data_IF_530230864462
#
_entry.id   IF_530230864462
#
_cell.length_a   1.000
_cell.length_b   1.000
_cell.length_c   1.000
_cell.angle_alpha   90.00
_cell.angle_beta   90.00
_cell.angle_gamma   90.00
#
_symmetry.space_group_name_H-M   'P 1'
#
loop_
_entity.id
_entity.type
_entity.pdbx_description
1 polymer ?
#
# COMPACT_ATOMS: atom_id res chain seq x y z
N UNK A 1 4.53 -1.31 -2.88
CA UNK A 1 4.89 -1.09 -1.54
C UNK A 1 6.46 -0.79 -1.88
N UNK A 2 6.97 0.18 -1.62
CA UNK A 2 8.09 0.33 -0.89
C UNK A 2 8.24 0.41 0.83
N UNK A 3 9.76 0.29 0.59
CA UNK A 3 9.96 -0.10 2.26
C UNK A 3 11.21 1.13 2.21
N UNK A 4 10.66 1.85 3.44
CA UNK A 4 11.57 3.15 3.96
C UNK A 4 11.59 2.96 5.70
N UNK A 5 13.01 2.69 6.03
CA UNK A 5 13.15 3.09 7.34
C UNK A 5 12.68 2.43 8.44
N UNK A 6 11.61 1.65 8.19
CA UNK A 6 10.42 0.69 9.03
C UNK A 6 9.10 1.15 8.67
N UNK A 7 9.08 2.35 7.65
CA UNK A 7 7.56 2.46 7.29
C UNK A 7 7.22 1.78 5.71
N UNK A 8 6.20 1.08 5.45
CA UNK A 8 5.65 0.62 4.22
C UNK A 8 4.61 1.55 3.61
N UNK A 9 5.18 2.32 2.07
CA UNK A 9 4.42 3.38 1.63
C UNK A 9 4.31 2.09 0.37
N UNK A 10 2.85 2.77 0.06
CA UNK A 10 1.83 1.91 -0.82
C UNK A 10 1.56 2.95 -1.98
N UNK A 11 1.91 3.08 -2.60
CA UNK A 11 1.04 3.64 -4.12
C UNK A 11 0.60 2.45 -4.54
N UNK A 12 -0.76 3.20 -4.51
CA UNK A 12 -2.13 2.52 -5.20
C UNK A 12 -2.35 3.20 -6.54
N UNK A 13 -2.48 2.42 -8.01
CA UNK A 13 -3.21 2.41 -8.87
C UNK A 13 -4.19 1.89 -9.11
N UNK A 14 -5.50 2.67 -9.57
CA UNK A 14 -6.68 2.46 -9.58
C UNK A 14 -7.63 2.71 -10.98
N UNK A 15 -8.89 2.13 -11.14
CA UNK A 15 -9.19 2.60 -12.04
C UNK A 15 -10.39 2.27 -11.06
N UNK A 16 -11.45 3.75 -11.65
CA UNK A 16 -12.53 4.18 -11.03
C UNK A 16 -13.65 3.52 -12.75
N UNK A 17 -14.57 3.49 -11.95
CA UNK A 17 -15.75 3.25 -13.52
C UNK A 17 -16.08 4.65 -13.52
N UNK A 18 -17.20 4.75 -14.52
CA UNK A 18 -17.41 6.00 -15.07
C UNK A 18 -18.54 6.64 -14.14
N UNK A 19 -19.49 6.30 -13.68
CA UNK A 19 -20.18 6.83 -12.29
C UNK A 19 -19.24 7.03 -11.00
N UNK A 20 -18.28 6.34 -10.30
CA UNK A 20 -17.17 6.40 -9.50
C UNK A 20 -16.66 8.01 -9.58
N UNK A 21 -16.25 7.95 -11.06
CA UNK A 21 -15.52 9.51 -11.67
C UNK A 21 -16.40 10.38 -11.36
N UNK A 22 -17.58 10.22 -11.81
CA UNK A 22 -18.48 11.36 -11.36
C UNK A 22 -18.37 12.01 -9.74
N UNK A 23 -18.85 10.82 -9.31
CA UNK A 23 -19.17 11.23 -7.44
C UNK A 23 -17.43 11.81 -7.37
N UNK A 24 -16.50 11.31 -7.94
CA UNK A 24 -14.82 11.92 -7.47
C UNK A 24 -14.69 13.12 -7.61
N UNK A 25 -14.99 13.40 -8.86
CA UNK A 25 -14.81 14.37 -9.52
C UNK A 25 -15.81 15.24 -8.50
N UNK A 26 -17.31 15.17 -8.41
CA UNK A 26 -18.21 16.54 -7.61
C UNK A 26 -18.23 16.61 -6.31
N UNK A 27 -17.42 15.63 -5.96
CA UNK A 27 -17.56 15.28 -4.35
C UNK A 27 -15.82 15.36 -3.88
N UNK A 28 -14.86 15.35 -4.51
CA UNK A 28 -13.18 14.72 -4.23
C UNK A 28 -12.92 13.61 -3.80
N UNK A 29 -11.76 13.10 -3.78
CA UNK A 29 -11.03 11.98 -4.05
C UNK A 29 -11.29 11.76 -2.13
N UNK A 30 -11.78 12.25 -1.40
CA UNK A 30 -12.44 12.07 0.46
C UNK A 30 -12.90 10.78 0.15
N UNK A 31 -13.93 9.92 -0.44
CA UNK A 31 -14.95 9.23 -0.23
C UNK A 31 -14.24 8.31 -1.11
N UNK A 32 -13.26 7.81 -1.37
CA UNK A 32 -12.24 6.59 -2.01
C UNK A 32 -11.57 6.53 -0.74
N UNK A 33 -11.27 7.06 0.48
CA UNK A 33 -9.71 6.74 1.33
C UNK A 33 -10.38 5.45 2.23
N UNK A 34 -11.63 5.52 2.11
CA UNK A 34 -12.07 4.53 3.09
C UNK A 34 -12.15 2.84 2.68
N UNK A 35 -12.22 3.24 1.37
CA UNK A 35 -12.09 1.67 0.06
C UNK A 35 -10.45 1.38 0.45
N UNK A 36 -9.91 2.27 -0.27
CA UNK A 36 -8.33 2.68 0.24
C UNK A 36 -7.60 1.76 1.37
N UNK A 37 -8.23 2.60 2.23
CA UNK A 37 -8.12 1.69 3.98
C UNK A 37 -8.26 0.61 4.11
N UNK A 38 -9.91 -0.04 3.59
CA UNK A 38 -10.24 -1.24 3.66
C UNK A 38 -9.38 -2.06 3.16
N UNK A 39 -8.66 -1.91 2.32
CA UNK A 39 -7.49 -2.90 1.45
C UNK A 39 -6.49 -2.97 2.38
N UNK A 40 -5.64 -2.15 3.41
CA UNK A 40 -4.65 -2.37 4.12
C UNK A 40 -5.02 -2.55 5.64
N UNK A 41 -6.81 -2.86 5.65
CA UNK A 41 -6.45 -3.02 6.92
C UNK A 41 -6.23 -4.03 8.11
N UNK A 42 -5.10 -4.60 7.67
CA UNK A 42 -4.43 -5.79 8.49
C UNK A 42 -3.28 -4.87 8.80
N UNK A 43 -2.97 -3.90 7.97
CA UNK A 43 -1.70 -3.20 8.39
C UNK A 43 -2.01 -2.46 9.76
N UNK A 44 -1.14 -2.17 10.99
CA UNK A 44 -1.03 -0.97 11.58
C UNK A 44 -0.74 0.66 11.24
N UNK A 45 -1.51 1.35 11.74
CA UNK A 45 -0.88 2.83 11.29
C UNK A 45 -1.09 3.07 9.80
N UNK A 46 -1.69 2.73 9.30
CA UNK A 46 -2.30 3.12 7.77
C UNK A 46 -2.72 4.42 7.95
N UNK A 47 -2.59 5.43 7.19
CA UNK A 47 -2.61 7.18 7.16
C UNK A 47 -2.52 6.95 5.56
N UNK A 48 -3.79 7.50 4.75
CA UNK A 48 -3.78 8.27 3.70
C UNK A 48 -3.21 9.69 3.22
N UNK A 49 -1.94 9.50 2.71
CA UNK A 49 -1.03 10.47 2.65
C UNK A 49 -0.82 11.27 1.60
N UNK A 50 -1.90 10.61 -0.27
CA UNK A 50 -2.24 11.27 -0.92
C UNK A 50 -3.23 10.83 -1.47
N UNK A 51 -4.78 11.42 -2.26
CA UNK A 51 -5.31 11.45 -2.66
C UNK A 51 -5.79 11.79 -3.85
N UNK A 52 -5.44 11.22 -4.99
CA UNK A 52 -6.00 11.69 -6.71
C UNK A 52 -6.95 11.21 -7.10
N UNK A 53 -7.40 11.09 -8.62
CA UNK A 53 -8.44 10.39 -9.15
C UNK A 53 -8.07 9.08 -9.58
N UNK A 54 -6.98 8.45 -10.08
CA UNK A 54 -6.76 7.30 -10.52
C UNK A 54 -5.42 6.91 -9.25
N UNK A 55 -4.60 7.25 -8.07
CA UNK A 55 -3.82 6.84 -7.64
C UNK A 55 -3.47 7.47 -6.65
N UNK A 56 -3.77 6.63 -5.40
CA UNK A 56 -3.26 6.77 -3.96
C UNK A 56 -2.24 6.74 -3.22
N UNK A 57 -1.39 7.31 -2.35
CA UNK A 57 -0.26 7.05 -1.03
C UNK A 57 -0.87 7.08 0.02
N UNK A 58 -0.67 5.69 0.32
CA UNK A 58 -0.91 5.15 1.69
C UNK A 58 0.58 5.09 2.34
N UNK A 59 0.17 5.37 3.74
CA UNK A 59 1.70 4.95 4.49
C UNK A 59 1.44 3.94 5.99
N UNK A 60 1.58 3.16 6.40
CA UNK A 60 1.79 2.12 7.06
C UNK A 60 3.32 2.48 7.72
N UNK A 61 2.72 3.13 9.35
CA UNK A 61 3.91 3.70 10.06
C UNK A 61 4.44 2.48 10.56
N UNK A 62 5.92 2.26 10.85
CA UNK A 62 6.32 1.03 11.67
C UNK A 62 5.89 -0.27 11.35
N UNK A 63 5.83 -0.27 10.17
CA UNK A 63 5.24 -1.87 9.44
C UNK A 63 6.22 -2.96 9.91
N UNK A 64 7.64 -2.00 9.88
CA UNK A 64 8.84 -3.29 9.42
C UNK A 64 9.51 -3.22 11.17
N UNK A 65 10.00 -4.28 11.61
CA UNK A 65 10.51 -4.14 12.78
C UNK A 65 11.98 -4.12 12.54
N UNK A 66 12.40 -3.55 13.28
CA UNK A 66 13.91 -3.23 13.33
C UNK A 66 14.58 -4.42 14.28
N UNK A 67 15.26 -5.52 13.80
CA UNK A 67 16.11 -6.57 14.14
C UNK A 67 17.50 -6.26 13.60
N UNK A 68 18.56 -6.47 14.47
CA UNK A 68 20.00 -6.56 13.88
C UNK A 68 20.29 -5.91 12.59
N UNK A 69 20.24 -4.51 12.21
CA UNK A 69 20.41 -3.73 11.38
C UNK A 69 19.49 -4.39 9.85
N UNK A 70 18.29 -5.12 10.10
CA UNK A 70 17.66 -5.24 9.32
C UNK A 70 16.00 -4.93 9.87
N UNK A 71 15.18 -4.42 8.56
CA UNK A 71 13.47 -4.53 9.18
C UNK A 71 12.95 -5.87 8.72
N UNK A 72 12.20 -6.02 9.29
CA UNK A 72 11.27 -7.33 9.11
C UNK A 72 9.81 -6.60 8.86
N UNK A 73 9.45 -7.20 7.71
CA UNK A 73 7.86 -7.01 7.41
C UNK A 73 7.51 -8.04 7.25
N UNK A 74 6.19 -8.79 8.33
CA UNK A 74 5.46 -9.55 8.14
C UNK A 74 4.34 -9.50 6.65
N UNK A 75 3.83 -10.72 6.52
CA UNK A 75 3.33 -11.02 5.45
C UNK A 75 1.41 -10.22 6.23
N UNK A 76 1.07 -9.50 5.53
CA UNK A 76 -0.32 -8.66 6.33
C UNK A 76 -1.63 -9.15 5.17
N UNK A 77 -2.24 -9.88 5.53
CA UNK A 77 -3.78 -9.62 4.45
C UNK A 77 -4.40 -8.70 3.70
N UNK A 78 -5.06 -8.84 2.65
CA UNK A 78 -5.23 -7.57 1.76
C UNK A 78 -7.10 -7.66 2.03
N UNK A 79 -7.47 -7.12 1.96
CA UNK A 79 -8.96 -6.49 2.17
C UNK A 79 -9.40 -7.57 0.84
N UNK A 80 -8.83 -7.49 0.03
CA UNK A 80 -9.13 -7.53 -1.36
C UNK A 80 -7.78 -8.43 -2.55
N UNK A 81 -8.38 -9.07 -3.43
CA UNK A 81 -7.39 -9.72 -4.30
C UNK A 81 -6.24 -8.55 -5.01
N UNK A 82 -5.52 -8.33 -5.28
CA UNK A 82 -4.76 -7.57 -5.91
C UNK A 82 -4.03 -8.19 -6.99
N UNK A 83 -4.39 -7.73 -8.37
CA UNK A 83 -3.52 -7.97 -9.29
C UNK A 83 -2.38 -8.29 -9.63
N UNK A 84 -1.75 -7.26 -9.05
CA UNK A 84 -0.37 -6.23 -8.98
C UNK A 84 -0.05 -6.20 -7.90
N UNK A 85 1.15 -6.10 -7.12
CA UNK A 85 2.04 -5.76 -6.02
C UNK A 85 3.37 -5.62 -6.74
N UNK A 86 4.14 -4.51 -6.67
CA UNK A 86 5.40 -4.55 -6.57
C UNK A 86 5.90 -4.53 -5.20
N UNK A 87 6.80 -5.11 -4.62
CA UNK A 87 7.88 -4.81 -3.42
C UNK A 87 8.86 -4.35 -4.18
N UNK A 88 9.43 -2.65 -3.54
CA UNK A 88 10.50 -1.92 -3.81
C UNK A 88 11.05 -1.76 -2.49
N UNK A 89 12.69 -2.05 -2.48
CA UNK A 89 13.71 -2.14 -1.36
C UNK A 89 14.71 -0.93 -1.34
N UNK A 90 15.04 -0.80 -0.70
CA UNK A 90 15.81 0.37 -0.73
C UNK A 90 17.28 0.76 -1.71
N UNK A 91 17.78 -0.60 -2.13
CA UNK A 91 18.43 -0.61 -2.80
C UNK A 91 18.00 -0.35 -4.05
N UNK A 92 16.47 0.10 -4.31
CA UNK A 92 15.92 0.16 -5.83
C UNK A 92 16.13 -1.24 -6.62
N UNK A 93 16.19 -2.67 -5.87
CA UNK A 93 15.58 -3.68 -6.57
C UNK A 93 13.96 -3.83 -6.46
N UNK A 94 13.44 -4.36 -6.97
CA UNK A 94 12.32 -4.28 -6.85
C UNK A 94 11.57 -6.11 -7.77
N UNK A 95 10.62 -6.84 -6.61
CA UNK A 95 9.77 -8.03 -7.13
C UNK A 95 8.41 -7.66 -7.17
N UNK A 96 7.82 -8.46 -8.08
CA UNK A 96 6.67 -8.29 -8.61
C UNK A 96 5.86 -9.81 -8.61
N UNK A 97 4.36 -9.54 -7.59
CA UNK A 97 3.99 -10.77 -7.77
C UNK A 97 2.27 -10.41 -8.50
N UNK A 98 1.96 -11.16 -8.80
CA UNK A 98 0.28 -11.41 -9.39
C UNK A 98 -0.67 -12.32 -8.57
N UNK A 99 -2.15 -11.84 -9.06
CA UNK A 99 -2.85 -12.31 -8.18
C UNK A 99 -2.76 -12.52 -6.67
N UNK A 100 -2.05 -11.83 -5.80
CA UNK A 100 -1.96 -11.92 -4.32
C UNK A 100 -3.28 -10.92 -3.65
N UNK A 101 -3.63 -12.04 -2.66
CA UNK A 101 -4.19 -11.92 -1.75
C UNK A 101 -3.59 -11.31 -0.13
N UNK A 102 -2.38 -11.28 0.14
CA UNK A 102 -1.54 -10.82 1.04
C UNK A 102 -0.89 -10.41 0.39
N UNK A 103 0.51 -9.63 1.16
CA UNK A 103 1.56 -9.07 1.21
C UNK A 103 2.63 -9.87 1.64
N UNK A 104 3.96 -9.99 0.52
CA UNK A 104 5.15 -11.62 1.15
C UNK A 104 5.40 -10.85 2.27
N UNK A 105 5.79 -11.75 3.26
CA UNK A 105 6.97 -11.57 4.00
C UNK A 105 8.14 -11.13 3.50
N UNK A 106 8.98 -9.98 3.67
CA UNK A 106 9.71 -9.28 3.02
C UNK A 106 11.10 -8.74 4.35
N UNK A 107 12.02 -8.97 4.04
CA UNK A 107 13.72 -8.23 5.03
C UNK A 107 13.84 -7.51 3.91
N UNK A 108 14.79 -6.02 4.92
CA UNK A 108 15.22 -5.22 4.33
C UNK A 108 16.50 -4.62 4.94
N UNK A 109 17.53 -4.19 4.72
CA UNK A 109 18.58 -3.79 5.18
C UNK A 109 17.91 -2.07 5.55
N UNK A 110 19.16 -2.02 7.18
CA UNK A 110 18.38 -0.66 7.25
C UNK A 110 19.08 0.28 7.40
#
# INVERSE_FOLDING_TARGET
MSLEEGDAVFTVSFALDPFAKIYVLALGTKYIEPDLMALFSDFENVAVAKTGPSRAVLVSKGAGEYRSGYYLYDSKQLGSQVPKLTVVYPERLSRTFYDVSATPSVFSEA
#
